data_IF_451529285082
#
_entry.id   IF_451529285082
#
_cell.length_a   1.000
_cell.length_b   1.000
_cell.length_c   1.000
_cell.angle_alpha   90.00
_cell.angle_beta   90.00
_cell.angle_gamma   90.00
#
_symmetry.space_group_name_H-M   'P 1'
#
loop_
_entity.id
_entity.type
_entity.pdbx_description
1 polymer ?
#
# COMPACT_ATOMS: atom_id res chain seq x y z
N UNK A 1 -4.86 -16.59 -0.69
CA UNK A 1 -6.06 -15.98 0.12
C UNK A 1 -5.43 -16.35 1.06
N UNK A 2 -5.19 -14.72 2.30
CA UNK A 2 -4.57 -15.07 3.17
C UNK A 2 -5.51 -15.44 3.92
N UNK A 3 -5.11 -16.45 5.21
CA UNK A 3 -5.83 -16.17 6.67
C UNK A 3 -6.24 -15.52 7.18
N UNK A 4 -7.51 -15.40 8.20
CA UNK A 4 -7.48 -14.47 9.40
C UNK A 4 -6.10 -13.84 10.27
N UNK A 5 -5.51 -14.94 10.67
CA UNK A 5 -4.18 -14.89 11.24
C UNK A 5 -2.97 -14.25 10.81
N UNK A 6 -2.92 -14.14 9.31
CA UNK A 6 -1.84 -13.15 8.31
C UNK A 6 -2.54 -12.03 8.37
N UNK A 7 -3.83 -11.58 7.86
CA UNK A 7 -3.97 -10.31 8.22
C UNK A 7 -4.13 -9.72 9.15
N UNK A 8 -4.17 -10.35 10.45
CA UNK A 8 -3.73 -9.70 11.83
C UNK A 8 -2.38 -9.45 12.18
N UNK A 9 -1.26 -10.43 12.05
CA UNK A 9 -0.57 -10.55 11.85
C UNK A 9 0.25 -8.83 10.75
N UNK A 10 -0.52 -8.71 9.48
CA UNK A 10 -0.16 -7.27 8.74
C UNK A 10 -0.99 -6.12 9.29
N UNK A 11 -2.19 -6.31 10.18
CA UNK A 11 -2.67 -4.99 10.75
C UNK A 11 -2.08 -4.82 12.04
N UNK A 12 -0.81 -5.51 12.43
CA UNK A 12 -0.38 -5.29 13.77
C UNK A 12 0.48 -4.28 13.48
N UNK A 13 1.71 -5.23 11.74
CA UNK A 13 2.56 -3.98 11.78
C UNK A 13 2.06 -2.92 11.20
N UNK A 14 1.41 -2.74 10.46
CA UNK A 14 0.95 -1.54 9.94
C UNK A 14 0.09 -0.08 11.32
N UNK A 15 0.29 -1.02 12.20
CA UNK A 15 -0.06 -0.36 13.55
C UNK A 15 1.46 0.30 14.47
N UNK A 16 2.28 0.20 13.97
CA UNK A 16 3.54 0.48 14.28
C UNK A 16 4.06 1.67 13.02
N UNK A 17 2.74 2.38 12.51
CA UNK A 17 3.69 3.50 11.33
C UNK A 17 2.49 4.62 12.17
N UNK A 18 3.27 5.73 11.63
CA UNK A 18 2.78 6.98 12.26
C UNK A 18 1.88 7.40 10.56
N UNK A 19 0.91 6.97 10.13
CA UNK A 19 -0.43 7.39 8.89
C UNK A 19 -1.00 8.78 9.50
N UNK A 20 -1.04 9.37 8.33
CA UNK A 20 -1.92 10.75 8.19
C UNK A 20 -3.60 10.12 8.79
N UNK A 21 -3.75 9.44 8.36
CA UNK A 21 -5.32 8.95 9.25
C UNK A 21 -5.13 6.91 9.60
N UNK A 22 -6.15 7.38 10.55
CA UNK A 22 -6.33 5.88 11.14
C UNK A 22 -7.08 4.79 9.89
N UNK A 23 -6.26 3.42 9.96
CA UNK A 23 -6.92 2.45 9.25
C UNK A 23 -8.37 1.97 9.95
N UNK A 24 -9.33 2.43 9.55
CA UNK A 24 -10.67 1.71 10.21
C UNK A 24 -10.97 0.29 9.33
N UNK A 25 -10.68 0.55 8.06
CA UNK A 25 -11.00 -0.21 7.58
C UNK A 25 -10.38 -1.19 5.73
N UNK A 26 -9.50 -1.41 5.91
CA UNK A 26 -7.55 -2.08 5.37
C UNK A 26 -8.41 -1.81 4.21
N UNK A 27 -9.59 -1.90 3.66
CA UNK A 27 -10.01 -2.25 2.03
C UNK A 27 -10.73 -0.83 1.51
N UNK A 28 -11.06 -0.09 2.32
CA UNK A 28 -11.30 1.24 2.01
C UNK A 28 -10.54 2.17 2.16
N UNK A 29 -9.93 2.18 3.20
CA UNK A 29 -8.99 3.64 4.06
C UNK A 29 -7.60 3.50 3.16
N UNK A 30 -7.10 1.97 2.42
CA UNK A 30 -5.80 2.16 1.83
C UNK A 30 -6.33 2.19 0.13
N UNK A 31 -7.61 2.01 -0.46
CA UNK A 31 -7.83 2.04 -1.67
C UNK A 31 -8.04 3.16 -2.53
N UNK A 32 -7.66 4.27 -2.09
CA UNK A 32 -7.09 5.33 -3.08
C UNK A 32 -5.40 5.79 -3.12
N UNK A 33 -5.01 4.76 -2.01
CA UNK A 33 -3.32 4.60 -2.35
C UNK A 33 -2.33 5.59 -1.72
N UNK A 34 -3.40 5.82 -0.93
CA UNK A 34 -2.36 7.59 -0.35
C UNK A 34 -1.59 6.68 0.95
N UNK A 35 -2.45 6.70 1.65
CA UNK A 35 -1.85 5.81 2.63
C UNK A 35 -0.95 4.86 2.85
N UNK A 36 -0.75 3.90 1.66
CA UNK A 36 0.34 2.88 1.26
C UNK A 36 1.49 3.89 0.27
N UNK A 37 1.28 4.81 -0.09
CA UNK A 37 2.02 5.91 -0.42
C UNK A 37 3.05 6.26 0.94
N UNK A 38 2.10 7.02 1.16
CA UNK A 38 2.76 7.38 3.48
C UNK A 38 3.48 6.07 3.85
N UNK A 39 3.04 4.81 4.11
CA UNK A 39 3.79 3.85 4.35
C UNK A 39 5.13 3.41 3.82
N UNK A 40 4.90 3.55 2.26
CA UNK A 40 6.33 3.26 1.33
C UNK A 40 7.14 4.74 1.55
N UNK A 41 6.81 5.96 1.63
CA UNK A 41 7.68 6.75 2.62
C UNK A 41 8.70 7.03 3.42
N UNK A 42 7.90 6.39 4.66
CA UNK A 42 8.26 5.94 5.96
C UNK A 42 9.34 4.76 5.69
N UNK A 43 9.05 3.59 4.74
CA UNK A 43 9.89 2.48 4.98
C UNK A 43 11.01 3.09 3.81
N UNK A 44 10.67 3.60 2.68
CA UNK A 44 11.62 4.35 1.49
C UNK A 44 11.66 5.53 1.13
N UNK A 45 12.06 6.33 2.00
CA UNK A 45 11.98 7.62 1.66
C UNK A 45 12.58 8.65 0.20
N UNK A 46 13.28 7.52 -0.33
CA UNK A 46 14.03 8.72 -1.11
C UNK A 46 13.47 8.03 -2.72
N UNK A 47 12.23 6.97 -1.90
CA UNK A 47 11.78 6.61 -3.58
C UNK A 47 10.25 7.05 -3.85
N UNK A 48 9.69 7.33 -3.00
CA UNK A 48 7.92 8.00 -2.47
C UNK A 48 8.42 9.67 -2.11
N UNK A 49 8.00 10.11 -3.24
CA UNK A 49 7.70 11.57 -3.27
C UNK A 49 5.80 12.05 -2.91
N UNK A 50 5.31 12.09 -2.11
CA UNK A 50 4.07 12.42 -1.55
C UNK A 50 3.02 13.30 -2.12
N UNK A 51 3.81 14.15 -2.85
CA UNK A 51 3.26 15.19 -3.35
C UNK A 51 2.52 14.47 -5.26
N UNK A 52 2.71 13.29 -5.10
CA UNK A 52 2.35 12.71 -6.70
C UNK A 52 0.94 12.15 -6.29
N UNK A 53 0.27 11.62 -4.73
CA UNK A 53 -0.35 11.58 -4.71
C UNK A 53 -1.82 12.29 -3.85
N UNK A 54 -3.07 12.63 -4.49
CA UNK A 54 -3.67 13.07 -3.95
C UNK A 54 -5.40 12.13 -3.46
N UNK A 55 -5.80 12.42 -2.51
CA UNK A 55 -6.75 12.12 -1.63
C UNK A 55 -7.96 11.84 -2.20
N UNK A 56 -9.15 10.90 -2.54
CA UNK A 56 -10.18 11.16 -3.18
C UNK A 56 -11.11 9.98 -3.22
N UNK A 57 -12.27 9.89 -3.77
CA UNK A 57 -13.39 8.80 -3.56
C UNK A 57 -13.27 8.50 -4.89
N UNK A 58 -13.18 9.88 -6.15
CA UNK A 58 -13.48 8.80 -7.53
C UNK A 58 -12.25 7.94 -7.98
N UNK A 59 -13.32 7.04 -9.11
CA UNK A 59 -12.32 5.30 -9.00
C UNK A 59 -11.26 6.02 -10.26
N UNK A 60 -11.26 6.97 -10.82
CA UNK A 60 -10.09 7.44 -11.80
C UNK A 60 -8.97 8.34 -10.72
N UNK A 61 -9.39 8.51 -10.04
CA UNK A 61 -8.11 9.22 -9.39
C UNK A 61 -7.54 8.13 -8.10
N UNK A 62 -8.28 7.03 -7.67
CA UNK A 62 -7.80 5.95 -7.17
C UNK A 62 -6.60 5.62 -8.06
N UNK A 63 -7.10 5.19 -9.58
CA UNK A 63 -6.44 4.45 -10.59
C UNK A 63 -4.93 4.92 -11.09
N UNK A 64 -5.37 6.37 -10.96
CA UNK A 64 -3.95 7.56 -11.20
C UNK A 64 -3.24 7.16 -9.99
N UNK A 65 -3.37 7.08 -8.68
CA UNK A 65 -2.34 7.30 -7.87
C UNK A 65 -1.76 5.70 -7.75
N UNK A 66 -2.42 4.44 -7.96
CA UNK A 66 -1.55 2.91 -8.06
C UNK A 66 -0.86 3.01 -9.08
N UNK A 67 -1.52 2.98 -10.26
CA UNK A 67 -0.37 3.65 -11.47
C UNK A 67 0.71 4.09 -11.31
N UNK A 68 0.85 5.41 -10.61
CA UNK A 68 1.40 6.04 -9.97
C UNK A 68 2.41 5.31 -8.88
N UNK A 69 2.03 4.78 -8.01
CA UNK A 69 2.57 3.85 -7.18
C UNK A 69 3.56 2.59 -7.62
N UNK A 70 2.83 2.25 -9.28
CA UNK A 70 3.56 1.24 -9.05
C UNK A 70 4.25 1.26 -10.22
N UNK A 71 4.42 1.90 -11.04
CA UNK A 71 5.47 2.91 -11.75
C UNK A 71 6.50 3.50 -10.82
N UNK A 72 6.54 3.84 -10.31
CA UNK A 72 7.77 4.99 -9.48
C UNK A 72 8.06 4.32 -8.47
N UNK A 73 7.76 3.21 -7.44
CA UNK A 73 7.83 2.70 -6.64
C UNK A 73 7.97 0.71 -6.46
N UNK A 74 6.83 0.49 -6.67
CA UNK A 74 6.28 -0.60 -6.36
C UNK A 74 7.25 -1.95 -7.42
N UNK A 75 7.42 -1.57 -8.21
CA UNK A 75 8.51 -1.74 -9.47
C UNK A 75 9.75 -2.29 -9.67
N UNK A 76 10.33 -0.81 -8.69
CA UNK A 76 12.09 -1.26 -8.33
C UNK A 76 12.20 -1.89 -7.15
N UNK A 77 11.08 -1.62 -5.87
CA UNK A 77 11.04 -2.70 -4.84
C UNK A 77 10.61 -4.27 -5.24
N UNK A 78 10.52 -4.78 -6.78
CA UNK A 78 10.32 -6.15 -7.52
C UNK A 78 8.80 -6.01 -7.30
N UNK A 79 8.22 -5.71 -6.67
CA UNK A 79 6.63 -5.79 -7.02
C UNK A 79 6.18 -4.83 -8.05
N UNK A 80 5.18 -6.41 -8.74
CA UNK A 80 4.39 -5.82 -10.32
C UNK A 80 3.07 -6.17 -10.64
N UNK A 81 2.31 -4.83 -10.30
CA UNK A 81 0.94 -4.70 -10.50
C UNK A 81 0.27 -4.63 -11.82
N UNK A 82 -0.15 -5.77 -12.29
CA UNK A 82 -0.96 -5.91 -13.33
C UNK A 82 -1.89 -4.40 -13.34
N UNK A 83 -3.04 -4.38 -14.49
CA UNK A 83 -3.84 -3.43 -15.03
C UNK A 83 -5.04 -4.01 -13.89
N UNK A 84 -5.23 -5.33 -14.09
CA UNK A 84 -6.52 -6.36 -13.09
C UNK A 84 -6.09 -5.94 -11.44
N UNK A 85 -5.15 -6.25 -11.35
CA UNK A 85 -4.50 -5.73 -10.07
C UNK A 85 -4.86 -4.39 -9.24
N UNK A 86 -4.33 -3.25 -10.52
CA UNK A 86 -4.99 -1.98 -10.10
C UNK A 86 -6.39 -1.72 -9.39
N UNK A 87 -7.22 -1.90 -11.09
CA UNK A 87 -8.49 -1.90 -10.91
C UNK A 87 -9.26 -2.94 -9.42
N UNK A 88 -8.87 -4.17 -9.20
CA UNK A 88 -9.21 -4.55 -7.84
C UNK A 88 -8.94 -3.77 -6.67
N UNK A 89 -7.46 -3.16 -6.65
CA UNK A 89 -7.19 -2.51 -5.10
C UNK A 89 -7.71 -0.99 -5.13
N UNK A 90 -7.97 -0.70 -6.42
CA UNK A 90 -8.96 0.63 -6.38
C UNK A 90 -10.33 0.63 -6.19
N UNK A 91 -10.88 -0.39 -6.42
CA UNK A 91 -12.30 -0.79 -6.19
C UNK A 91 -12.39 -1.49 -5.10
N UNK A 92 -11.81 -1.42 -3.79
CA UNK A 92 -11.39 -1.50 -2.26
C UNK A 92 -11.50 -3.34 -2.51
N UNK A 93 -10.69 -3.84 -3.00
CA UNK A 93 -10.82 -5.67 -3.07
C UNK A 93 -10.40 -5.65 -1.51
N UNK A 94 -10.50 -6.61 -0.45
CA UNK A 94 -9.92 -6.61 0.63
C UNK A 94 -9.04 -6.53 0.24
N UNK A 95 -8.73 -8.59 -0.17
CA UNK A 95 -7.54 -9.58 -0.32
C UNK A 95 -6.42 -9.01 -1.18
N UNK A 96 -6.89 -8.31 -2.29
CA UNK A 96 -5.78 -7.85 -3.13
C UNK A 96 -5.17 -6.50 -2.73
N UNK A 97 -5.39 -5.88 -1.64
CA UNK A 97 -4.86 -4.77 -0.33
C UNK A 97 -3.93 -5.83 -0.04
N UNK A 98 -4.36 -6.63 1.15
CA UNK A 98 -3.49 -7.21 1.51
C UNK A 98 -2.48 -8.03 1.12
N UNK A 99 -2.76 -8.77 0.29
CA UNK A 99 -1.73 -8.98 -0.78
C UNK A 99 -0.50 -8.04 -1.24
N UNK A 100 -1.03 -7.14 -1.53
CA UNK A 100 0.19 -6.22 -1.96
C UNK A 100 0.88 -5.57 -0.34
N UNK A 101 -0.02 -5.44 0.57
CA UNK A 101 0.95 -5.10 1.81
C UNK A 101 1.24 -6.18 2.67
N UNK A 102 1.21 -7.27 2.01
CA UNK A 102 2.53 -8.76 2.87
C UNK A 102 3.46 -8.75 1.32
N UNK A 103 3.24 -7.90 0.10
CA UNK A 103 4.47 -7.60 -0.55
C UNK A 103 5.63 -6.99 -0.24
N UNK A 104 4.80 -5.88 0.32
CA UNK A 104 5.59 -4.73 0.59
C UNK A 104 6.39 -5.20 2.07
N UNK A 105 5.78 -5.84 3.26
CA UNK A 105 6.33 -5.96 4.41
C UNK A 105 7.53 -6.96 4.27
N UNK A 106 7.24 -8.09 2.99
CA UNK A 106 8.41 -9.02 3.21
C UNK A 106 9.78 -8.33 2.16
N UNK A 107 9.35 -6.58 1.44
CA UNK A 107 10.35 -6.17 1.01
C UNK A 107 10.91 -5.72 1.97
N UNK A 108 10.22 -4.69 2.81
CA UNK A 108 10.81 -3.81 4.22
C UNK A 108 11.83 -4.81 4.92
N UNK A 109 11.43 -6.25 4.64
CA UNK A 109 12.32 -6.82 5.83
C UNK A 109 13.25 -7.10 5.22
N UNK A 110 13.67 -7.86 3.97
CA UNK A 110 15.01 -7.75 2.95
C UNK A 110 15.48 -6.78 2.80
N UNK A 111 15.17 -5.73 3.46
CA UNK A 111 15.76 -4.29 2.91
C UNK A 111 16.02 -4.12 4.24
N UNK A 112 16.37 -4.74 5.47
CA UNK A 112 16.51 -4.40 7.00
C UNK A 112 15.94 -3.38 7.67
N UNK A 113 14.76 -3.29 7.09
CA UNK A 113 14.15 -2.15 7.51
C UNK A 113 13.54 -2.32 8.81
N UNK A 114 14.28 -1.96 10.61
CA UNK A 114 13.68 -2.33 11.27
C UNK A 114 12.80 -0.87 11.51
N UNK A 115 11.31 -1.59 11.28
CA UNK A 115 10.49 -0.16 11.97
C UNK A 115 10.85 -0.11 13.17
N UNK A 116 11.03 1.44 14.01
CA UNK A 116 11.28 1.85 15.03
C UNK A 116 10.97 1.00 16.36
#
# INVERSE_FOLDING_TARGET
MLSKEEKSIIKQWLCQFQLSNPIRKVSRDLSDGVLVAELLHQLFPRMVDLHNYTKGFAVARKLDNWETLNRKVLMKLGIFLTPDIIHSVASGNQDTVFDILLEIMIKAEQHDIQCL
#
